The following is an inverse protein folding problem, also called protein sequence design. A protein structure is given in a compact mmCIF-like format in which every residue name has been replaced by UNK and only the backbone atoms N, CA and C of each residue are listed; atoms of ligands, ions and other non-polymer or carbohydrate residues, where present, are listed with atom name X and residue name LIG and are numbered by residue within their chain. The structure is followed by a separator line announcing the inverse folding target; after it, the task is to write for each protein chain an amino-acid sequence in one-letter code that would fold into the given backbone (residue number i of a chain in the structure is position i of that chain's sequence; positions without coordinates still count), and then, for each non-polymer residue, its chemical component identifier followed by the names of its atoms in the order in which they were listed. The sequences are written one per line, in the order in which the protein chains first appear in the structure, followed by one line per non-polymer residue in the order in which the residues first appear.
data_IF_988847142389
#
_entry.id   IF_988847142389
#
_cell.length_a   1.000
_cell.length_b   1.000
_cell.length_c   1.000
_cell.angle_alpha   90.00
_cell.angle_beta   90.00
_cell.angle_gamma   90.00
#
_symmetry.space_group_name_H-M   'P 1'
#
loop_
_entity.id
_entity.type
_entity.pdbx_description
1 polymer ?
#
# COMPACT_ATOMS: atom_id res chain seq x y z
N UNK A 1 28.00 15.59 -9.36
CA UNK A 1 27.48 14.54 -8.67
C UNK A 1 25.97 15.13 -7.94
N UNK A 2 24.86 13.63 -8.96
CA UNK A 2 23.41 13.93 -8.79
C UNK A 2 23.09 14.21 -7.36
N UNK A 3 22.01 14.81 -6.82
CA UNK A 3 21.35 15.07 -5.59
C UNK A 3 20.04 14.92 -5.60
N UNK A 4 19.15 13.19 -5.02
CA UNK A 4 17.41 13.27 -4.81
C UNK A 4 17.44 13.69 -4.08
N UNK A 5 16.38 14.29 -3.11
CA UNK A 5 15.71 14.22 -2.06
C UNK A 5 14.29 13.78 -2.12
N UNK A 6 14.08 12.90 -1.95
CA UNK A 6 12.62 12.17 -1.87
C UNK A 6 11.96 11.29 -0.31
N UNK A 7 10.64 11.60 -0.64
CA UNK A 7 9.78 11.62 0.72
C UNK A 7 8.81 10.79 0.48
N UNK A 8 8.98 9.88 1.70
CA UNK A 8 7.58 8.87 1.86
C UNK A 8 6.80 9.15 2.49
N UNK A 9 5.31 9.29 2.09
CA UNK A 9 4.35 9.78 2.80
C UNK A 9 3.00 8.64 2.82
N UNK A 10 3.24 8.70 4.46
CA UNK A 10 2.29 7.53 4.48
C UNK A 10 1.55 7.72 5.79
N UNK A 11 0.41 7.46 6.16
CA UNK A 11 -0.42 7.08 7.00
C UNK A 11 -1.50 6.07 6.97
N UNK A 12 -0.92 4.88 8.35
CA UNK A 12 -2.22 4.10 8.22
C UNK A 12 -3.90 4.60 8.92
N UNK A 13 -4.54 3.40 8.20
CA UNK A 13 -6.19 3.12 8.66
C UNK A 13 -5.84 2.66 10.09
N UNK A 14 -5.95 3.42 11.17
CA UNK A 14 -5.55 2.59 12.27
C UNK A 14 -7.25 1.91 13.05
N UNK A 15 -6.80 0.69 13.52
CA UNK A 15 -8.21 0.02 13.91
C UNK A 15 -8.13 0.08 15.28
N UNK A 16 -9.46 -0.37 15.79
CA UNK A 16 -9.67 -0.21 16.96
C UNK A 16 -9.13 -1.28 18.00
N UNK A 17 -8.43 -0.36 19.39
CA UNK A 17 -8.20 -1.53 20.28
C UNK A 17 -8.95 -2.31 20.54
N UNK A 18 -10.43 -2.61 20.41
CA UNK A 18 -11.14 -3.35 20.91
C UNK A 18 -12.29 -3.30 19.81
N UNK A 19 -13.23 -4.26 19.26
CA UNK A 19 -13.68 -3.99 17.71
C UNK A 19 -15.35 -3.61 18.60
N UNK A 20 -15.38 -2.68 17.44
CA UNK A 20 -16.76 -1.47 17.70
C UNK A 20 -17.73 -2.44 17.22
N UNK A 21 -18.74 -2.97 18.17
CA UNK A 21 -19.76 -4.09 18.22
C UNK A 21 -21.21 -3.10 17.18
N UNK A 22 -21.26 -1.86 17.91
CA UNK A 22 -22.31 -1.62 17.46
C UNK A 22 -21.87 -0.42 16.15
N UNK A 23 -21.02 -0.44 15.42
CA UNK A 23 -20.66 -0.23 13.80
C UNK A 23 -21.83 -0.58 13.39
N UNK A 24 -22.35 0.46 12.56
CA UNK A 24 -23.73 0.17 11.16
C UNK A 24 -22.96 -0.58 9.97
N UNK A 25 -21.33 -0.40 9.36
CA UNK A 25 -20.70 -1.18 8.45
C UNK A 25 -19.85 -1.89 8.78
N UNK A 26 -18.85 -2.38 8.24
CA UNK A 26 -17.70 -3.22 8.41
C UNK A 26 -16.79 -2.30 8.90
N UNK A 27 -16.44 -1.28 8.03
CA UNK A 27 -15.53 -0.17 8.25
C UNK A 27 -15.56 0.51 9.92
N UNK A 28 -17.05 0.84 9.84
CA UNK A 28 -17.05 1.34 11.70
C UNK A 28 -17.07 0.82 12.61
N UNK A 29 -17.00 -1.18 12.66
CA UNK A 29 -16.51 -1.97 13.67
C UNK A 29 -15.17 -2.23 13.41
N UNK A 30 -14.06 -1.68 12.52
CA UNK A 30 -12.84 -2.05 13.22
C UNK A 30 -11.72 -1.01 12.73
N UNK A 31 -12.36 0.13 12.11
CA UNK A 31 -11.60 1.10 12.17
C UNK A 31 -12.20 2.53 12.80
N UNK A 32 -11.17 2.68 13.37
CA UNK A 32 -11.14 3.98 14.37
C UNK A 32 -10.82 5.65 13.46
N UNK A 33 -12.33 5.59 12.94
CA UNK A 33 -12.07 7.03 12.08
C UNK A 33 -11.75 8.18 12.97
N UNK A 34 -12.34 8.65 13.93
CA UNK A 34 -11.92 9.36 14.97
C UNK A 34 -10.42 9.96 15.61
N UNK A 35 -9.82 8.29 15.69
CA UNK A 35 -8.81 8.74 15.84
C UNK A 35 -7.99 8.53 14.98
N UNK A 36 -8.13 8.40 13.45
CA UNK A 36 -7.82 8.62 12.35
C UNK A 36 -7.30 10.43 11.70
N UNK A 37 -8.79 10.54 12.03
CA UNK A 37 -9.26 12.18 11.62
C UNK A 37 -8.25 13.17 12.80
N UNK A 38 -8.26 12.75 14.13
CA UNK A 38 -7.83 14.03 14.75
C UNK A 38 -6.09 13.27 14.76
N UNK A 39 -5.20 12.28 14.75
CA UNK A 39 -3.84 12.21 14.00
C UNK A 39 -3.90 13.05 12.58
N UNK A 40 -4.41 12.79 11.81
CA UNK A 40 -4.39 12.89 10.80
C UNK A 40 -4.23 14.47 10.03
N UNK A 41 -4.89 15.62 11.00
CA UNK A 41 -5.17 16.91 10.92
C UNK A 41 -3.90 17.24 12.07
N UNK A 42 -3.51 16.61 13.21
CA UNK A 42 -2.48 17.17 13.73
C UNK A 42 -0.91 16.91 12.88
N UNK A 43 -0.94 15.97 12.15
CA UNK A 43 0.38 15.89 11.69
C UNK A 43 -0.25 16.55 10.25
N UNK A 44 -1.27 17.01 9.45
CA UNK A 44 -1.14 17.66 8.11
C UNK A 44 -1.11 19.41 9.12
N UNK A 45 -1.89 20.13 10.23
CA UNK A 45 -1.17 21.26 10.30
C UNK A 45 0.16 21.42 10.95
N UNK A 46 0.89 20.03 11.20
CA UNK A 46 2.64 20.07 11.86
C UNK A 46 3.32 19.93 10.34
N UNK A 47 2.97 19.11 10.12
CA UNK A 47 3.98 18.35 8.78
C UNK A 47 3.56 19.03 7.18
N UNK A 48 2.54 18.29 6.85
CA UNK A 48 2.40 18.67 5.46
C UNK A 48 2.05 19.81 4.74
N UNK A 49 1.04 20.52 5.43
CA UNK A 49 0.95 22.24 5.53
C UNK A 49 2.06 22.91 4.98
N UNK A 50 2.82 23.05 6.07
CA UNK A 50 3.74 24.23 6.09
C UNK A 50 5.14 23.16 5.82
N UNK A 51 5.38 22.06 5.34
CA UNK A 51 6.75 21.84 4.49
C UNK A 51 6.08 21.38 3.06
N UNK A 52 5.07 21.62 2.63
CA UNK A 52 4.40 21.97 0.94
C UNK A 52 4.03 23.25 0.86
N UNK A 53 3.79 23.99 1.79
CA UNK A 53 4.20 25.29 1.00
C UNK A 53 5.43 25.96 1.70
N UNK A 54 6.46 25.17 2.02
CA UNK A 54 8.08 25.73 2.00
C UNK A 54 8.65 25.27 0.69
N UNK A 55 7.92 23.79 0.54
CA UNK A 55 8.47 23.37 -0.62
C UNK A 55 8.19 24.37 -2.05
N UNK A 56 7.07 24.38 -2.13
CA UNK A 56 6.33 25.46 -3.20
C UNK A 56 6.95 26.77 -3.18
N UNK A 57 7.62 27.17 -2.41
CA UNK A 57 8.50 28.81 -2.03
C UNK A 57 10.01 28.13 -2.79
N UNK A 58 10.34 27.01 -2.39
CA UNK A 58 11.74 26.94 -3.11
C UNK A 58 12.03 26.06 -4.33
N UNK A 59 10.89 25.73 -4.82
CA UNK A 59 10.79 25.36 -6.25
C UNK A 59 10.77 26.46 -6.71
N UNK A 60 9.89 27.57 -6.80
CA UNK A 60 9.63 28.87 -7.28
C UNK A 60 10.77 30.39 -7.00
N UNK A 61 11.60 30.01 -6.36
CA UNK A 61 13.19 30.73 -5.67
C UNK A 61 14.20 29.93 -6.72
N UNK A 62 14.26 28.31 -6.21
CA UNK A 62 15.43 28.13 -6.60
C UNK A 62 15.49 26.50 -7.32
N UNK A 63 14.09 26.99 -8.49
CA UNK A 63 14.23 25.50 -8.98
C UNK A 63 14.44 23.90 -8.47
N UNK A 64 13.71 23.84 -6.78
CA UNK A 64 14.83 23.20 -6.51
C UNK A 64 13.32 21.74 -6.69
N UNK A 65 14.20 20.81 -7.04
CA UNK A 65 13.28 19.30 -6.67
C UNK A 65 13.67 18.32 -5.88
N UNK A 66 12.37 17.72 -6.13
CA UNK A 66 11.69 16.26 -4.97
C UNK A 66 10.98 15.74 -5.64
N UNK A 67 11.05 14.42 -4.87
CA UNK A 67 10.20 12.91 -4.98
C UNK A 67 9.38 12.85 -3.96
N UNK A 68 8.34 12.16 -4.25
CA UNK A 68 7.19 11.72 -3.29
C UNK A 68 6.74 10.76 -3.28
N UNK A 69 6.88 9.35 -2.50
CA UNK A 69 5.82 8.34 -2.56
C UNK A 69 4.76 8.06 -1.50
N UNK A 70 3.79 8.92 -2.32
CA UNK A 70 2.46 8.79 -1.29
C UNK A 70 1.56 7.61 -1.74
N UNK A 71 1.47 7.53 -0.61
CA UNK A 71 0.49 6.08 -0.25
C UNK A 71 -0.90 5.78 -0.91
N UNK A 72 -1.24 5.00 -1.30
CA UNK A 72 -2.81 4.94 -1.54
C UNK A 72 -4.03 5.39 -0.17
N UNK A 73 -3.77 4.67 0.50
CA UNK A 73 -4.22 5.09 2.47
C UNK A 73 -3.89 6.93 2.52
N UNK A 74 -3.28 7.13 2.11
CA UNK A 74 -2.80 8.24 2.32
C UNK A 74 -3.64 9.47 1.92
N UNK A 75 -3.87 9.13 0.39
CA UNK A 75 -4.89 9.81 -0.63
C UNK A 75 -6.16 9.85 -0.33
N UNK A 76 -6.73 8.96 0.21
CA UNK A 76 -7.85 8.20 1.04
C UNK A 76 -8.17 8.80 2.01
N UNK A 77 -7.30 9.35 3.69
CA UNK A 77 -7.14 10.05 4.55
C UNK A 77 -7.19 11.66 4.25
N UNK A 78 -6.44 12.27 3.14
CA UNK A 78 -6.66 13.76 2.72
C UNK A 78 -8.35 13.88 1.77
N UNK A 79 -8.35 12.83 1.63
CA UNK A 79 -9.94 12.90 0.87
C UNK A 79 -11.48 12.93 1.79
N UNK A 80 -10.94 11.88 2.80
CA UNK A 80 -11.91 11.93 4.08
C UNK A 80 -11.85 13.06 4.85
N UNK A 81 -10.43 13.25 5.34
CA UNK A 81 -10.22 14.87 6.11
C UNK A 81 -10.18 15.84 5.91
N UNK A 82 -9.20 16.25 5.34
CA UNK A 82 -8.43 17.66 4.80
C UNK A 82 -8.01 17.46 3.97
N UNK A 83 -8.92 18.31 2.57
CA UNK A 83 -8.55 17.80 1.14
C UNK A 83 -7.99 18.85 0.56
N UNK A 84 -7.65 20.00 1.08
CA UNK A 84 -6.55 21.01 1.04
C UNK A 84 -5.22 20.27 1.47
N UNK A 85 -4.91 19.60 2.11
CA UNK A 85 -2.96 19.07 2.00
C UNK A 85 -2.90 18.58 0.69
N UNK A 86 -4.18 17.53 -0.15
CA UNK A 86 -3.85 16.77 -1.42
C UNK A 86 -3.90 17.82 -2.30
N UNK A 87 -4.72 18.95 -2.27
CA UNK A 87 -4.18 19.94 -3.40
C UNK A 87 -3.81 20.65 -3.63
N UNK A 88 -1.81 20.73 -1.96
CA UNK A 88 -1.20 21.29 -1.96
C UNK A 88 -0.28 20.28 -3.00
N UNK A 89 -0.31 18.95 -2.54
CA UNK A 89 0.26 17.82 -3.39
C UNK A 89 0.60 17.98 -4.94
N UNK A 90 -0.81 18.29 -5.13
CA UNK A 90 -1.76 18.75 -6.85
C UNK A 90 -0.61 19.71 -7.26
N UNK A 91 -0.83 20.83 -6.68
CA UNK A 91 -0.32 22.35 -6.79
C UNK A 91 1.75 22.11 -6.76
N UNK A 92 2.35 21.45 -6.30
CA UNK A 92 3.73 20.71 -5.76
C UNK A 92 4.00 19.87 -7.79
N UNK A 93 2.74 18.64 -7.66
CA UNK A 93 2.77 17.97 -8.65
C UNK A 93 3.14 19.14 -10.14
N UNK A 94 2.07 19.84 -10.15
CA UNK A 94 1.84 21.29 -11.30
C UNK A 94 3.23 21.65 -11.67
N UNK A 95 4.04 22.10 -10.94
CA UNK A 95 5.09 22.93 -10.77
C UNK A 95 5.69 22.27 -12.16
N UNK A 96 6.41 20.88 -12.59
CA UNK A 96 6.87 20.11 -13.25
C UNK A 96 8.55 19.82 -12.21
N UNK A 97 8.37 20.34 -10.88
CA UNK A 97 9.61 19.91 -10.39
C UNK A 97 9.42 18.23 -9.40
N UNK A 98 8.80 18.70 -9.13
CA UNK A 98 7.81 16.90 -8.18
C UNK A 98 7.64 15.87 -9.30
N UNK A 99 8.67 14.53 -8.86
CA UNK A 99 8.20 13.37 -9.23
C UNK A 99 7.32 12.53 -8.62
N UNK A 100 6.28 11.89 -8.84
CA UNK A 100 5.49 10.81 -8.04
C UNK A 100 6.64 9.35 -7.86
N UNK A 101 6.68 8.80 -6.92
CA UNK A 101 7.16 7.62 -7.18
C UNK A 101 5.85 6.46 -6.68
N UNK A 102 5.36 5.00 -7.75
CA UNK A 102 4.74 4.36 -7.17
C UNK A 102 5.22 3.17 -6.11
N UNK A 103 4.34 3.16 -5.69
CA UNK A 103 4.19 1.90 -4.21
C UNK A 103 3.13 1.30 -4.47
N UNK A 104 3.21 0.39 -3.27
CA UNK A 104 1.78 -0.67 -2.95
C UNK A 104 0.58 1.00 -2.54
N UNK A 105 -0.58 0.56 -2.93
CA UNK A 105 -2.08 1.11 -2.42
C UNK A 105 -1.55 1.14 -0.85
N UNK A 106 -2.06 -0.35 -0.28
CA UNK A 106 -2.51 0.01 1.32
C UNK A 106 -1.04 -0.01 1.98
N UNK A 107 0.37 0.00 1.64
CA UNK A 107 1.79 0.08 1.99
C UNK A 107 1.87 -1.30 2.75
N UNK A 108 1.39 -2.84 2.11
CA UNK A 108 1.31 -3.78 2.53
C UNK A 108 2.41 -4.71 2.13
N UNK A 109 2.41 -5.59 3.44
CA UNK A 109 3.40 -6.54 3.07
C UNK A 109 3.67 -7.53 2.05
N UNK A 110 2.50 -7.71 0.82
CA UNK A 110 1.95 -8.31 0.40
C UNK A 110 3.22 -8.99 -0.92
N UNK A 111 4.32 -8.06 -0.91
CA UNK A 111 5.30 -8.53 -1.63
C UNK A 111 6.03 -9.72 -0.95
N UNK A 112 5.54 -10.10 0.06
CA UNK A 112 6.20 -11.30 0.74
C UNK A 112 5.85 -12.38 1.01
N UNK A 113 4.51 -12.81 0.30
CA UNK A 113 3.83 -13.89 -0.39
C UNK A 113 4.16 -14.01 -1.04
N UNK A 114 4.30 -15.72 -1.05
CA UNK A 114 4.80 -16.71 -2.24
C UNK A 114 3.61 -16.76 -3.55
N UNK A 115 2.57 -15.91 -3.82
CA UNK A 115 1.92 -15.75 -4.67
C UNK A 115 2.03 -14.30 -4.87
N UNK A 116 2.19 -13.86 -6.12
CA UNK A 116 2.68 -12.35 -6.79
C UNK A 116 1.15 -11.76 -7.05
N UNK A 117 -0.05 -12.23 -7.30
CA UNK A 117 -0.97 -11.79 -7.83
C UNK A 117 -1.90 -10.83 -6.68
N UNK A 118 -1.44 -10.92 -5.28
CA UNK A 118 -2.21 -9.79 -4.38
C UNK A 118 -0.85 -8.42 -4.71
N UNK A 119 -0.17 -8.68 -4.29
CA UNK A 119 1.01 -7.68 -4.95
C UNK A 119 1.00 -6.71 -6.43
N UNK A 120 0.89 -7.52 -7.20
CA UNK A 120 0.66 -7.28 -8.12
C UNK A 120 -1.01 -6.23 -8.96
N UNK A 121 -1.56 -6.55 -7.81
CA UNK A 121 -3.34 -6.03 -7.60
C UNK A 121 -3.11 -4.65 -6.99
N UNK A 122 -2.12 -4.91 -5.88
CA UNK A 122 -2.14 -4.03 -4.67
C UNK A 122 -1.08 -2.65 -5.52
N UNK A 123 -0.11 -2.91 -6.61
CA UNK A 123 0.63 -1.59 -7.46
C UNK A 123 -0.54 -1.46 -8.35
N UNK A 124 -1.35 -1.96 -9.08
CA UNK A 124 -2.41 -1.80 -10.30
C UNK A 124 -3.24 -0.99 -9.79
N UNK A 125 -3.68 -1.01 -8.52
CA UNK A 125 -4.45 -0.43 -7.79
C UNK A 125 -4.38 1.38 -7.71
N UNK A 126 -2.37 1.30 -7.09
CA UNK A 126 -1.72 2.73 -6.87
C UNK A 126 -1.73 3.32 -8.38
N UNK A 127 -0.88 2.65 -9.08
CA UNK A 127 -0.80 3.11 -10.75
C UNK A 127 -2.27 3.75 -10.98
N UNK A 128 -3.20 2.97 -10.85
CA UNK A 128 -4.53 3.79 -11.45
C UNK A 128 -4.84 5.51 -10.24
N UNK A 129 -4.63 4.93 -9.28
CA UNK A 129 -4.90 6.22 -8.54
C UNK A 129 -4.41 7.59 -8.14
N UNK A 130 -3.44 7.14 -8.42
CA UNK A 130 -1.94 8.04 -9.53
C UNK A 130 -2.59 8.80 -10.63
N UNK A 131 -2.71 8.23 -11.33
CA UNK A 131 -3.79 8.77 -12.99
C UNK A 131 -4.80 9.68 -12.75
N UNK A 132 -5.84 8.59 -11.92
CA UNK A 132 -6.76 9.72 -11.79
C UNK A 132 -6.73 11.03 -10.89
N UNK A 133 -5.51 10.88 -9.88
CA UNK A 133 -5.71 12.24 -9.36
C UNK A 133 -4.55 12.88 -9.50
N UNK A 134 -3.10 12.66 -9.96
CA UNK A 134 -2.20 13.53 -10.21
C UNK A 134 -2.21 13.24 -12.03
N UNK A 135 -2.88 12.45 -12.76
CA UNK A 135 -2.51 12.50 -14.47
C UNK A 135 -1.61 12.09 -14.59
N UNK A 136 -0.66 11.25 -13.55
CA UNK A 136 0.96 10.87 -14.08
C UNK A 136 0.61 9.49 -13.87
N UNK A 137 1.75 8.39 -14.94
CA UNK A 137 2.18 7.62 -14.96
C UNK A 137 3.25 7.12 -14.17
N UNK A 138 3.60 6.74 -12.59
CA UNK A 138 4.50 6.84 -12.35
C UNK A 138 6.00 6.21 -13.23
N UNK A 139 6.85 6.09 -13.24
CA UNK A 139 8.02 5.18 -13.48
C UNK A 139 9.09 4.34 -12.77
N UNK A 140 8.55 5.24 -12.14
CA UNK A 140 10.09 4.39 -10.51
C UNK A 140 8.80 4.04 -9.34
N UNK A 141 9.93 2.83 -8.97
CA UNK A 141 8.66 2.06 -7.60
C UNK A 141 9.52 1.95 -6.90
N UNK A 142 8.78 2.31 -5.57
CA UNK A 142 9.84 1.59 -4.31
C UNK A 142 8.34 0.97 -3.43
N UNK A 143 8.95 -0.49 -3.24
CA UNK A 143 8.14 -1.89 -2.40
C UNK A 143 8.64 -0.70 -1.00
N UNK A 144 6.96 -0.85 -0.33
CA UNK A 144 6.34 -1.20 1.19
C UNK A 144 8.24 -1.26 1.91
N UNK A 145 8.44 0.07 2.78
CA UNK A 145 9.32 0.24 3.77
C UNK A 145 10.67 0.04 3.09
N UNK A 146 11.21 0.08 1.59
CA UNK A 146 12.47 0.00 0.59
C UNK A 146 12.59 -1.93 0.64
N UNK A 147 11.84 -2.61 1.12
CA UNK A 147 11.80 -4.20 0.99
C UNK A 147 12.28 -4.55 -0.11
N UNK A 148 12.90 -4.92 -0.31
CA UNK A 148 13.84 -5.78 -1.56
C UNK A 148 14.62 -7.11 -1.78
N UNK A 149 14.58 -7.73 -2.62
CA UNK A 149 15.15 -9.01 -3.13
C UNK A 149 14.61 -9.00 -4.77
N UNK A 150 15.33 -9.86 -5.65
CA UNK A 150 15.75 -9.82 -6.82
C UNK A 150 14.20 -10.17 -7.42
N UNK A 151 13.14 -11.02 -6.98
CA UNK A 151 11.94 -11.53 -7.32
C UNK A 151 11.21 -9.89 -7.74
N UNK A 152 11.14 -9.50 -6.16
CA UNK A 152 10.35 -7.95 -6.30
C UNK A 152 10.69 -7.26 -7.28
N UNK A 153 12.21 -7.13 -7.28
CA UNK A 153 12.86 -6.01 -8.37
C UNK A 153 12.26 -6.51 -10.05
N UNK A 154 12.58 -7.94 -10.02
CA UNK A 154 11.82 -8.69 -11.35
C UNK A 154 10.11 -8.21 -11.57
N UNK A 155 8.95 -8.77 -10.73
CA UNK A 155 7.25 -8.42 -10.77
C UNK A 155 7.75 -6.98 -11.00
N UNK A 156 8.40 -6.12 -10.00
CA UNK A 156 8.26 -4.55 -10.42
C UNK A 156 8.53 -4.07 -12.20
N UNK A 157 9.77 -4.80 -12.70
CA UNK A 157 10.11 -4.21 -14.30
C UNK A 157 9.13 -5.10 -14.98
N UNK A 158 8.21 -6.48 -14.75
CA UNK A 158 7.82 -6.91 -15.40
C UNK A 158 6.56 -6.04 -15.69
N UNK A 159 5.58 -5.50 -14.21
CA UNK A 159 5.01 -4.25 -14.27
C UNK A 159 4.93 -3.08 -15.00
N UNK A 160 6.52 -2.80 -15.54
CA UNK A 160 6.77 -1.67 -16.47
C UNK A 160 7.51 -0.78 -15.77
N UNK A 161 7.88 -0.59 -14.65
CA UNK A 161 8.72 0.53 -13.85
C UNK A 161 10.44 0.44 -14.55
N UNK A 162 11.21 1.12 -14.53
CA UNK A 162 11.78 1.91 -15.27
C UNK A 162 13.32 1.28 -13.94
N UNK A 163 12.85 1.55 -12.62
CA UNK A 163 13.91 1.47 -11.63
C UNK A 163 13.09 1.35 -10.99
N UNK A 164 14.25 0.87 -9.62
CA UNK A 164 13.14 0.07 -7.85
C UNK A 164 14.27 0.75 -6.78
N UNK A 165 13.93 1.56 -5.87
CA UNK A 165 14.31 1.95 -4.54
C UNK A 165 14.40 1.24 -3.91
N UNK A 166 15.73 0.84 -3.09
CA UNK A 166 16.09 0.10 -2.11
C UNK A 166 17.06 0.57 -0.91
N UNK A 167 17.04 -0.25 -0.14
CA UNK A 167 17.90 0.55 1.03
C UNK A 167 19.62 0.26 0.23
N UNK A 168 20.73 0.87 0.79
CA UNK A 168 21.77 1.15 0.78
C UNK A 168 22.55 0.35 1.95
N UNK A 169 22.48 -0.87 2.24
CA UNK A 169 23.00 -1.47 3.38
C UNK A 169 24.30 -2.03 3.04
N UNK A 170 25.37 -2.10 3.85
CA UNK A 170 26.56 -2.86 3.80
C UNK A 170 26.42 -4.41 3.24
N UNK A 171 25.41 -4.81 3.90
CA UNK A 171 24.56 -6.22 3.30
C UNK A 171 24.89 -6.78 1.90
N UNK A 172 24.72 -5.36 1.28
CA UNK A 172 24.20 -5.97 -0.30
C UNK A 172 25.18 -5.63 -1.17
N UNK A 173 26.21 -3.91 -0.03
CA UNK A 173 26.49 -3.17 -0.67
C UNK A 173 28.51 -3.92 -0.86
N UNK A 174 28.61 -4.82 0.28
CA UNK A 174 30.51 -4.76 0.59
C UNK A 174 31.31 -3.83 0.44
N UNK A 175 31.81 -4.21 -0.38
CA UNK A 175 33.09 -2.55 -0.80
C UNK A 175 32.79 -1.72 -1.60
N UNK A 176 31.25 -1.29 -2.35
CA UNK A 176 30.70 -0.72 -3.32
C UNK A 176 30.27 0.21 -2.24
N UNK A 177 29.32 1.15 -2.97
CA UNK A 177 29.14 2.23 -2.00
C UNK A 177 27.68 2.45 -2.86
N UNK A 178 26.79 3.05 -2.14
CA UNK A 178 25.57 3.24 -2.33
C UNK A 178 25.02 4.40 -3.16
N UNK A 179 26.14 5.33 -3.62
CA UNK A 179 26.32 6.67 -4.33
C UNK A 179 26.29 6.41 -5.77
N UNK A 180 25.89 4.95 -6.69
CA UNK A 180 26.23 5.24 -7.48
C UNK A 180 24.59 4.10 -8.35
N UNK A 181 24.02 4.04 -9.80
CA UNK A 181 22.61 3.57 -9.75
C UNK A 181 23.62 1.66 -10.25
N UNK A 182 22.70 1.01 -9.92
CA UNK A 182 23.43 -0.66 -10.07
C UNK A 182 21.98 -0.87 -10.95
N UNK A 183 21.90 -2.32 -11.04
CA UNK A 183 20.64 -3.47 -11.46
C UNK A 183 20.73 -4.54 -11.17
N UNK A 184 19.54 -5.26 -11.24
CA UNK A 184 19.49 -6.44 -10.67
C UNK A 184 20.11 -7.50 -11.91
N UNK A 185 20.20 -8.51 -11.63
CA UNK A 185 20.34 -9.55 -12.78
C UNK A 185 19.51 -9.69 -13.63
N UNK A 186 17.87 -9.28 -13.78
CA UNK A 186 16.86 -8.91 -14.87
C UNK A 186 17.12 -7.91 -15.63
N UNK A 187 17.89 -6.93 -15.07
CA UNK A 187 17.91 -5.81 -15.42
C UNK A 187 17.34 -4.77 -15.20
N UNK A 188 16.61 -4.58 -13.91
CA UNK A 188 15.83 -3.84 -13.54
C UNK A 188 17.18 -2.76 -13.04
N UNK A 189 16.69 -1.25 -13.09
CA UNK A 189 18.01 -0.31 -12.39
C UNK A 189 17.58 -0.20 -10.95
N UNK A 190 18.48 -0.57 -9.81
CA UNK A 190 18.41 -0.10 -8.61
C UNK A 190 19.18 1.24 -7.98
N UNK A 191 18.02 2.18 -7.50
CA UNK A 191 18.51 3.30 -6.66
C UNK A 191 18.68 2.90 -5.37
N UNK A 192 19.30 3.25 -4.87
CA UNK A 192 20.08 2.63 -3.01
C UNK A 192 20.05 4.16 -2.36
N UNK A 193 19.13 3.92 -1.46
CA UNK A 193 19.27 5.15 -0.15
C UNK A 193 20.72 5.19 0.55
N UNK A 194 20.82 6.49 0.18
CA UNK A 194 21.99 6.57 1.25
C UNK A 194 21.49 6.94 2.61
N UNK A 195 21.70 6.03 3.77
CA UNK A 195 20.90 5.86 4.90
C UNK A 195 21.96 6.55 5.47
N UNK A 196 23.18 6.89 5.68
CA UNK A 196 24.16 7.73 6.55
C UNK A 196 23.31 9.23 6.72
N UNK A 197 23.56 9.64 5.12
CA UNK A 197 23.35 10.90 5.22
C UNK A 197 21.63 10.91 5.03
N UNK A 198 20.52 10.18 5.04
CA UNK A 198 19.36 10.29 4.85
C UNK A 198 19.06 10.32 6.43
N UNK A 199 19.40 9.57 7.76
CA UNK A 199 19.31 9.33 8.91
C UNK A 199 19.67 10.58 9.85
N UNK A 200 20.92 11.41 9.27
CA UNK A 200 21.42 12.44 9.69
C UNK A 200 19.94 13.82 9.95
N UNK A 201 19.40 13.57 8.79
CA UNK A 201 18.44 14.50 8.94
C UNK A 201 17.16 13.53 9.49
N UNK A 202 16.91 12.44 9.10
CA UNK A 202 15.48 11.94 9.09
C UNK A 202 15.49 11.48 11.09
N UNK A 203 16.79 11.47 11.65
CA UNK A 203 16.53 10.49 13.11
C UNK A 203 17.55 11.89 14.13
N UNK A 204 18.97 12.01 13.35
CA UNK A 204 20.05 13.42 14.28
C UNK A 204 19.91 14.31 14.41
N UNK A 205 18.91 14.87 13.63
CA UNK A 205 19.13 16.45 13.56
C UNK A 205 18.68 17.30 14.95
N UNK A 206 18.17 16.69 15.88
CA UNK A 206 17.57 17.17 17.07
C UNK A 206 18.90 16.47 18.74
N UNK A 207 19.23 15.93 17.93
CA UNK A 207 20.28 14.81 18.79
C UNK A 207 21.53 15.67 19.23
N UNK A 208 21.14 16.52 19.73
CA UNK A 208 22.34 17.01 20.98
C UNK A 208 23.34 16.52 21.73
N UNK A 209 23.52 15.09 21.73
CA UNK A 209 24.43 14.37 22.63
C UNK A 209 25.23 13.87 21.37
N UNK A 210 24.76 13.77 19.73
CA UNK A 210 25.58 13.80 18.55
C UNK A 210 26.59 14.56 18.54
N UNK A 211 28.00 14.20 18.02
CA UNK A 211 28.95 14.87 18.11
C UNK A 211 28.95 15.44 16.87
N UNK A 212 28.41 15.58 15.72
CA UNK A 212 28.24 16.81 14.53
C UNK A 212 26.66 17.61 14.96
N UNK A 213 25.99 17.70 15.81
CA UNK A 213 24.98 18.60 16.34
C UNK A 213 25.91 19.99 16.95
N UNK A 214 24.95 20.70 15.83
CA UNK A 214 23.84 21.23 15.19
C UNK A 214 24.07 20.37 13.91
N UNK A 215 23.11 20.21 13.19
CA UNK A 215 23.22 19.80 11.93
C UNK A 215 22.64 21.12 11.17
N UNK A 216 23.46 21.94 10.70
CA UNK A 216 23.22 23.21 9.79
C UNK A 216 23.10 22.90 8.20
N UNK A 217 22.17 24.00 7.52
CA UNK A 217 22.22 23.81 5.98
C UNK A 217 23.88 23.35 5.08
N UNK A 218 24.84 24.24 5.70
CA UNK A 218 26.02 24.47 5.26
C UNK A 218 27.07 23.14 5.47
N UNK A 219 27.17 23.03 6.59
CA UNK A 219 27.86 21.57 7.21
C UNK A 219 27.01 20.83 6.55
N UNK A 220 25.86 20.23 6.04
CA UNK A 220 24.89 19.31 5.88
C UNK A 220 25.50 19.74 3.80
N UNK A 221 25.62 20.30 3.09
CA UNK A 221 25.79 21.19 1.52
C UNK A 221 27.30 20.32 1.55
N UNK A 222 28.60 20.88 2.63
CA UNK A 222 29.47 20.17 2.45
C UNK A 222 29.93 19.12 2.67
N UNK A 223 29.38 18.15 3.27
CA UNK A 223 29.07 16.72 3.13
C UNK A 223 28.31 16.00 1.69
N UNK A 224 27.58 16.58 1.72
CA UNK A 224 27.05 15.76 -0.19
C UNK A 224 28.25 16.43 -0.48
N UNK A 225 28.70 17.45 -0.76
CA UNK A 225 29.92 18.09 -2.26
C UNK A 225 31.40 16.87 -1.70
N UNK A 226 31.63 16.76 -0.47
CA UNK A 226 32.83 15.84 -0.07
C UNK A 226 32.68 14.26 -0.59
N UNK A 227 30.72 14.00 -0.76
CA UNK A 227 30.76 12.59 -0.80
C UNK A 227 31.28 11.90 -2.04
N UNK A 228 32.17 11.11 -2.15
CA UNK A 228 32.30 10.15 -3.51
C UNK A 228 31.26 9.62 -4.13
N UNK A 229 31.02 9.42 -5.50
CA UNK A 229 29.71 8.82 -6.15
C UNK A 229 29.41 9.50 -7.71
N UNK A 230 28.23 9.46 -8.20
CA UNK A 230 27.57 10.31 -9.08
C UNK A 230 26.19 10.47 -8.94
N UNK A 231 25.57 9.80 -7.84
CA UNK A 231 24.19 9.80 -7.23
C UNK A 231 24.39 9.53 -5.92
N UNK A 232 23.91 10.88 -4.73
CA UNK A 232 23.60 10.26 -3.58
C UNK A 232 22.09 10.65 -3.90
N UNK A 233 21.29 9.53 -2.97
CA UNK A 233 19.68 9.15 -3.06
C UNK A 233 19.52 9.44 -1.40
N UNK A 234 19.20 11.04 -1.21
CA UNK A 234 18.50 11.20 0.01
C UNK A 234 17.04 10.93 0.70
N UNK A 235 16.57 9.92 1.33
CA UNK A 235 15.58 9.33 1.06
C UNK A 235 14.82 9.17 2.58
N UNK A 236 13.81 9.57 3.04
CA UNK A 236 13.43 10.09 4.44
C UNK A 236 11.78 9.65 4.61
N UNK A 237 11.44 9.71 5.74
CA UNK A 237 9.70 10.24 6.17
C UNK A 237 9.71 11.64 5.71
N UNK A 238 8.43 11.80 5.65
CA UNK A 238 8.00 13.03 5.18
C UNK A 238 7.80 14.15 6.85
N UNK A 239 6.99 13.08 7.15
CA UNK A 239 6.83 13.62 9.06
C UNK A 239 8.04 14.28 9.52
N UNK A 240 9.45 13.69 8.88
CA UNK A 240 10.66 14.62 9.54
C UNK A 240 10.33 15.99 9.49
N UNK A 241 9.66 16.74 8.80
CA UNK A 241 9.52 18.40 8.74
C UNK A 241 8.55 18.18 9.59
N UNK A 242 8.48 18.24 11.40
CA UNK A 242 7.64 18.98 11.71
C UNK A 242 6.74 18.18 12.62
N UNK A 243 6.60 16.80 12.89
CA UNK A 243 6.61 15.55 13.47
C UNK A 243 7.68 15.07 14.31
N UNK A 244 8.24 14.47 13.35
CA UNK A 244 9.59 14.00 14.19
C UNK A 244 10.60 15.04 14.84
N UNK A 245 10.82 15.83 13.70
CA UNK A 245 11.88 17.33 14.22
C UNK A 245 10.63 18.20 14.48
N UNK A 246 9.92 18.40 15.46
CA UNK A 246 9.43 20.02 15.57
C UNK A 246 9.75 21.00 15.25
N UNK A 247 9.20 22.21 14.57
CA UNK A 247 9.33 23.18 13.98
C UNK A 247 10.00 24.10 14.84
N UNK A 248 10.74 24.41 16.16
CA UNK A 248 11.44 24.70 17.11
C UNK A 248 13.25 24.18 17.06
N UNK A 249 13.01 23.25 16.13
CA UNK A 249 14.43 22.60 16.47
C UNK A 249 15.30 23.15 15.48
N UNK A 250 14.43 24.01 14.22
CA UNK A 250 14.80 24.55 13.08
C UNK A 250 15.39 23.73 11.95
N UNK A 251 14.40 22.99 11.80
CA UNK A 251 14.66 22.00 10.53
C UNK A 251 13.49 22.38 9.33
N UNK A 252 13.04 23.23 9.45
CA UNK A 252 12.17 24.29 8.39
C UNK A 252 12.98 25.27 8.32
N UNK A 253 14.08 25.71 9.09
CA UNK A 253 15.17 26.72 8.49
C UNK A 253 16.13 26.12 7.85
N UNK A 254 16.33 24.83 8.06
CA UNK A 254 17.59 23.92 7.84
C UNK A 254 16.94 23.93 5.94
N UNK A 255 15.71 23.15 6.02
CA UNK A 255 14.88 22.98 4.70
C UNK A 255 15.21 24.28 3.88
N UNK A 256 14.99 25.57 4.70
CA UNK A 256 14.77 26.56 3.69
C UNK A 256 15.93 26.83 3.07
N UNK A 257 17.57 26.81 4.16
CA UNK A 257 18.65 26.96 3.99
C UNK A 257 19.67 26.42 2.61
N UNK A 258 18.92 24.88 2.99
CA UNK A 258 19.13 23.84 2.06
C UNK A 258 19.70 24.15 0.67
N UNK A 259 18.82 24.36 -0.14
CA UNK A 259 18.99 24.40 -1.74
C UNK A 259 20.33 26.22 -2.09
N UNK A 260 20.21 26.69 -1.01
CA UNK A 260 20.92 28.06 -1.27
C UNK A 260 22.27 27.36 -0.48
N UNK A 261 22.52 26.43 0.17
CA UNK A 261 24.13 26.22 0.52
C UNK A 261 24.73 24.94 -0.43
N UNK A 262 23.65 24.17 -1.28
CA UNK A 262 23.87 23.50 -2.29
C UNK A 262 24.53 24.31 -3.37
N UNK A 263 23.48 25.20 -3.73
CA UNK A 263 24.03 26.10 -5.36
C UNK A 263 25.47 26.57 -4.95
N UNK A 264 25.87 26.68 -3.61
CA UNK A 264 27.73 27.09 -3.67
C UNK A 264 29.21 25.93 -3.84
N UNK A 265 27.85 24.69 -3.97
CA UNK A 265 28.91 23.78 -4.71
C UNK A 265 28.77 23.62 -6.03
N UNK A 266 29.41 24.12 -7.07
CA UNK A 266 28.75 23.81 -8.31
C UNK A 266 28.96 22.68 -9.27
N UNK A 267 29.69 21.39 -8.53
CA UNK A 267 29.71 20.03 -9.38
C UNK A 267 28.17 19.18 -8.55
N UNK A 268 27.39 20.01 -7.60
CA UNK A 268 25.87 19.60 -6.74
C UNK A 268 25.18 19.96 -7.70
N UNK A 269 23.98 18.94 -8.48
CA UNK A 269 22.69 19.01 -9.16
C UNK A 269 21.84 18.35 -8.62
N UNK A 270 20.87 19.32 -7.93
CA UNK A 270 19.46 18.68 -7.75
C UNK A 270 19.10 18.08 -8.40
N UNK A 271 18.05 17.35 -8.76
CA UNK A 271 17.42 16.59 -9.58
C UNK A 271 16.13 15.48 -9.47
N UNK A 272 15.49 15.39 -10.48
CA UNK A 272 14.49 14.35 -10.00
C UNK A 272 14.81 12.67 -9.91
N UNK A 273 14.19 11.63 -9.81
CA UNK A 273 15.23 10.44 -9.53
C UNK A 273 14.62 9.72 -11.26
N UNK A 274 14.02 10.07 -11.97
CA UNK A 274 14.06 9.48 -13.41
C UNK A 274 15.22 10.42 -14.21
N UNK A 275 15.65 11.26 -14.08
CA UNK A 275 16.71 12.67 -14.35
C UNK A 275 17.97 11.67 -13.84
N UNK A 276 18.10 10.79 -12.45
CA UNK A 276 19.06 9.74 -12.56
C UNK A 276 19.33 8.39 -13.54
N UNK A 277 17.97 7.85 -13.82
CA UNK A 277 17.95 6.87 -14.24
C UNK A 277 18.18 7.06 -16.19
N UNK A 278 18.27 8.08 -16.28
CA UNK A 278 18.74 8.57 -17.96
C UNK A 278 20.07 9.03 -18.03
N UNK A 279 20.25 9.91 -16.97
CA UNK A 279 21.89 10.43 -17.08
C UNK A 279 22.97 9.32 -16.97
N UNK A 280 22.32 8.28 -15.85
CA UNK A 280 23.40 7.73 -15.14
C UNK A 280 23.34 6.04 -15.75
N UNK A 281 24.72 5.49 -15.97
CA UNK A 281 24.72 4.10 -16.83
C UNK A 281 24.83 2.96 -15.33
N UNK A 282 23.92 1.80 -15.20
CA UNK A 282 24.29 0.90 -13.97
C UNK A 282 25.84 0.61 -13.80
N UNK A 283 26.42 0.94 -12.57
CA UNK A 283 28.10 0.76 -12.27
C UNK A 283 28.30 -0.92 -12.07
N UNK A 284 27.02 -1.74 -11.51
CA UNK A 284 27.26 -3.10 -11.71
C UNK A 284 25.87 -3.99 -10.97
N UNK A 285 26.32 -5.00 -10.85
CA UNK A 285 24.86 -5.80 -10.52
C UNK A 285 24.77 -6.27 -9.16
N UNK A 286 23.40 -5.82 -8.33
CA UNK A 286 23.72 -6.49 -6.92
C UNK A 286 22.38 -7.50 -7.33
N UNK A 287 22.86 -8.44 -6.41
CA UNK A 287 22.09 -9.87 -6.13
C UNK A 287 22.01 -10.13 -4.73
N UNK A 288 20.29 -9.86 -4.75
CA UNK A 288 19.71 -9.86 -2.85
C UNK A 288 18.67 -11.49 -3.25
N UNK A 289 19.13 -12.59 -2.60
CA UNK A 289 18.13 -13.57 -2.67
C UNK A 289 16.88 -13.25 -1.52
N UNK A 290 15.82 -14.17 -1.98
CA UNK A 290 14.69 -13.92 -1.24
C UNK A 290 14.84 -14.58 -0.03
N UNK A 291 15.48 -14.87 0.70
CA UNK A 291 15.77 -15.29 1.91
C UNK A 291 16.94 -14.08 3.07
N UNK A 292 17.59 -13.72 2.03
CA UNK A 292 18.01 -12.38 2.40
C UNK A 292 17.61 -10.74 1.93
N UNK A 293 16.13 -11.39 2.00
CA UNK A 293 15.15 -9.82 1.73
C UNK A 293 15.65 -8.61 2.88
N UNK A 294 15.59 -7.71 2.29
CA UNK A 294 16.28 -6.04 3.06
C UNK A 294 15.34 -5.37 2.93
N UNK A 295 15.83 -4.29 3.68
CA UNK A 295 14.21 -3.29 4.53
C UNK A 295 15.64 -2.03 4.66
N UNK A 296 14.83 -0.96 5.05
CA UNK A 296 15.05 0.14 5.41
C UNK A 296 15.34 0.19 7.21
N UNK A 297 14.23 -0.49 7.22
CA UNK A 297 13.98 -0.58 8.34
C UNK A 297 14.67 -1.26 10.31
N UNK A 298 14.96 -0.16 10.97
CA UNK A 298 15.50 -1.08 12.07
C UNK A 298 17.53 -1.66 12.02
N UNK A 299 18.07 -1.86 12.97
CA UNK A 299 19.72 -1.38 12.60
C UNK A 299 19.83 -3.07 11.81
N UNK A 300 18.95 -4.03 11.78
CA UNK A 300 19.49 -5.14 11.19
C UNK A 300 19.10 -5.35 9.53
N UNK A 301 18.25 -3.86 9.12
CA UNK A 301 18.02 -3.39 7.79
C UNK A 301 17.47 -5.21 6.96
N UNK A 302 16.49 -5.62 7.50
CA UNK A 302 15.82 -6.75 7.08
C UNK A 302 13.86 -6.46 7.45
N UNK A 303 13.37 -7.99 7.27
CA UNK A 303 12.02 -8.17 7.24
C UNK A 303 11.81 -8.15 8.87
N UNK A 304 12.45 -8.45 10.20
CA UNK A 304 12.11 -8.40 11.04
C UNK A 304 11.14 -7.46 11.79
N UNK A 305 11.67 -6.46 11.34
CA UNK A 305 10.43 -5.23 12.18
C UNK A 305 8.96 -5.57 12.02
N UNK A 306 8.29 -6.67 10.81
CA UNK A 306 7.22 -7.07 10.55
C UNK A 306 6.77 -8.71 10.74
N UNK A 307 8.04 -9.14 11.05
CA UNK A 307 8.42 -10.81 10.76
C UNK A 307 9.16 -11.49 12.10
N UNK A 308 9.95 -10.46 12.62
CA UNK A 308 11.18 -10.46 13.77
C UNK A 308 10.27 -12.00 14.90
N UNK A 309 8.93 -12.14 15.21
CA UNK A 309 8.56 -12.82 16.32
C UNK A 309 7.52 -13.41 15.99
N UNK A 310 7.05 -14.05 17.36
CA UNK A 310 6.42 -15.58 16.97
C UNK A 310 4.60 -15.01 16.92
N UNK A 311 4.23 -13.61 17.44
CA UNK A 311 2.79 -13.06 16.76
C UNK A 311 2.91 -12.52 15.86
N UNK A 312 3.86 -11.99 15.13
CA UNK A 312 3.67 -10.98 13.98
C UNK A 312 3.61 -12.18 12.68
N UNK A 313 4.52 -13.67 12.28
CA UNK A 313 4.13 -14.57 11.68
C UNK A 313 2.75 -15.11 11.62
N UNK A 314 2.01 -14.93 13.12
CA UNK A 314 0.61 -15.72 12.93
C UNK A 314 -0.30 -14.93 12.21
N UNK A 315 -0.13 -13.54 12.90
CA UNK A 315 -1.15 -12.81 12.58
C UNK A 315 -0.66 -12.59 10.61
N UNK A 316 0.54 -13.10 10.19
CA UNK A 316 1.00 -13.05 8.87
C UNK A 316 0.20 -13.68 7.99
N UNK A 317 0.34 -15.30 8.44
CA UNK A 317 -0.28 -16.19 7.57
C UNK A 317 -1.68 -16.25 8.20
N UNK A 318 -2.09 -16.00 9.24
CA UNK A 318 -3.63 -15.60 9.70
C UNK A 318 -4.12 -14.99 8.24
N UNK A 319 -3.72 -13.89 8.13
CA UNK A 319 -4.33 -12.97 7.07
C UNK A 319 -4.27 -13.01 5.69
N UNK A 320 -2.98 -13.98 5.44
CA UNK A 320 -2.60 -14.76 4.19
C UNK A 320 -4.30 -15.66 4.15
N UNK A 321 -4.06 -16.52 5.07
CA UNK A 321 -5.59 -17.32 4.98
C UNK A 321 -6.54 -16.62 4.48
N UNK A 322 -6.98 -16.23 5.32
CA UNK A 322 -8.41 -15.06 4.96
C UNK A 322 -8.10 -14.48 3.39
N UNK A 323 -7.16 -14.04 3.27
CA UNK A 323 -6.65 -13.78 1.24
C UNK A 323 -7.07 -14.88 0.77
N UNK A 324 -6.62 -16.09 0.33
CA UNK A 324 -7.06 -17.19 0.04
C UNK A 324 -8.44 -17.66 -0.02
N UNK A 325 -8.66 -17.59 1.14
CA UNK A 325 -9.94 -18.18 1.46
C UNK A 325 -11.43 -17.09 0.39
N UNK A 326 -11.09 -15.51 0.66
CA UNK A 326 -11.86 -14.99 -0.41
C UNK A 326 -11.40 -14.65 -1.50
N UNK A 327 -10.27 -15.27 -2.13
CA UNK A 327 -9.72 -15.47 -3.46
C UNK A 327 -10.54 -16.69 -3.91
N UNK A 328 -10.15 -17.40 -3.60
CA UNK A 328 -11.21 -19.23 -3.98
C UNK A 328 -12.88 -19.00 -3.93
N UNK A 329 -12.81 -17.95 -3.26
CA UNK A 329 -15.12 -17.61 -3.05
C UNK A 329 -14.83 -16.50 -3.63
N UNK A 330 -14.62 -15.97 -4.60
CA UNK A 330 -14.30 -14.59 -4.73
C UNK A 330 -15.92 -14.33 -6.11
N UNK A 331 -15.99 -15.29 -6.56
CA UNK A 331 -17.56 -15.47 -7.93
C UNK A 331 -18.66 -15.53 -6.79
N UNK A 332 -18.65 -16.14 -5.97
CA UNK A 332 -19.93 -16.00 -4.69
C UNK A 332 -20.10 -15.06 -3.90
N UNK A 333 -18.63 -14.37 -3.56
CA UNK A 333 -18.59 -13.14 -2.43
C UNK A 333 -19.32 -12.40 -3.37
N UNK A 334 -19.02 -12.01 -4.49
CA UNK A 334 -19.56 -11.05 -5.86
C UNK A 334 -20.94 -10.80 -5.69
N UNK A 335 -21.43 -11.73 -5.21
CA UNK A 335 -23.17 -12.20 -5.56
C UNK A 335 -23.70 -11.43 -4.08
N UNK A 336 -22.45 -11.28 -3.14
CA UNK A 336 -23.21 -10.27 -2.12
C UNK A 336 -22.88 -9.01 -1.93
N UNK A 337 -23.73 -8.35 -1.62
CA UNK A 337 -23.91 -6.32 -1.69
C UNK A 337 -23.05 -6.52 -0.76
N UNK A 338 -22.09 -7.23 0.01
CA UNK A 338 -21.23 -6.83 1.24
C UNK A 338 -19.89 -6.66 0.19
N UNK A 339 -19.61 -7.27 -0.43
CA UNK A 339 -18.29 -7.64 -1.22
C UNK A 339 -17.23 -6.85 -1.26
N UNK A 340 -17.76 -5.43 -1.56
CA UNK A 340 -16.97 -4.33 -1.81
C UNK A 340 -16.34 -3.88 -0.47
N UNK A 341 -17.29 -3.84 1.03
CA UNK A 341 -17.12 -3.97 1.72
C UNK A 341 -15.83 -4.68 2.71
N UNK A 342 -15.94 -5.99 2.67
CA UNK A 342 -15.21 -7.10 2.63
C UNK A 342 -14.20 -7.02 2.50
N UNK A 343 -14.03 -6.77 0.99
CA UNK A 343 -12.68 -6.43 0.21
C UNK A 343 -12.01 -5.07 0.66
N UNK A 344 -12.60 -4.12 1.21
CA UNK A 344 -11.59 -3.26 1.50
C UNK A 344 -11.30 -3.41 2.92
N UNK A 345 -11.91 -4.12 3.74
CA UNK A 345 -11.45 -4.16 5.50
C UNK A 345 -10.26 -5.37 4.78
N UNK A 346 -10.41 -6.64 4.02
CA UNK A 346 -9.10 -7.03 3.79
C UNK A 346 -8.05 -6.12 3.57
N UNK A 347 -8.52 -5.61 2.33
CA UNK A 347 -6.89 -4.37 1.70
C UNK A 347 -6.25 -3.55 3.32
N UNK A 348 -7.13 -3.07 3.65
CA UNK A 348 -6.42 -2.44 4.72
C UNK A 348 -5.93 -3.23 5.83
N UNK A 349 -6.42 -4.39 6.60
CA UNK A 349 -5.59 -5.59 7.46
C UNK A 349 -4.22 -5.93 6.81
N UNK A 350 -3.97 -5.60 5.72
CA UNK A 350 -2.60 -5.76 4.78
C UNK A 350 -1.87 -4.98 5.33
N UNK A 351 -1.96 -3.50 5.64
CA UNK A 351 -1.04 -2.40 5.40
C UNK A 351 0.41 -3.01 6.79
N UNK A 352 1.33 -2.44 6.86
CA UNK A 352 2.67 -2.85 7.09
C UNK A 352 2.44 -2.42 8.52
N UNK A 353 1.96 -1.23 9.10
CA UNK A 353 2.00 -0.84 10.43
C UNK A 353 1.18 -2.16 11.33
N UNK A 354 -0.06 -2.60 11.11
CA UNK A 354 -0.75 -3.91 11.58
C UNK A 354 0.35 -4.38 12.11
N UNK A 355 1.34 -5.24 11.54
CA UNK A 355 2.49 -6.01 11.69
C UNK A 355 3.95 -5.33 12.92
N UNK A 356 4.14 -4.26 12.23
CA UNK A 356 5.06 -3.49 13.04
C UNK A 356 4.50 -2.70 14.35
N UNK A 357 3.44 -2.71 14.94
CA UNK A 357 3.07 -2.40 16.28
C UNK A 357 2.94 -3.52 17.18
N UNK A 358 3.14 -4.62 16.38
CA UNK A 358 3.43 -6.27 17.50
C UNK A 358 4.73 -6.24 17.91
N UNK A 359 5.82 -5.29 16.99
CA UNK A 359 7.54 -5.89 17.27
C UNK A 359 7.70 -5.59 18.28
N UNK A 360 8.60 -6.43 18.88
CA UNK A 360 9.19 -6.67 20.30
C UNK A 360 10.61 -6.22 20.58
N UNK A 361 11.14 -6.40 19.64
CA UNK A 361 12.42 -5.25 19.29
C UNK A 361 12.59 -4.17 19.79
N UNK A 362 13.69 -3.13 20.40
CA UNK A 362 13.91 -1.85 21.09
C UNK A 362 13.04 -1.63 21.98
N UNK A 363 13.39 -3.26 23.22
CA UNK A 363 12.78 -2.99 24.46
C UNK A 363 13.79 -1.77 25.45
N UNK A 364 15.00 -1.55 24.34
CA UNK A 364 15.82 -0.33 24.74
C UNK A 364 15.35 0.45 23.57
N UNK A 365 14.78 0.55 22.28
CA UNK A 365 14.88 1.51 21.80
C UNK A 365 13.31 2.11 21.74
N UNK A 366 12.59 2.27 22.98
CA UNK A 366 11.15 2.03 23.05
C UNK A 366 10.74 3.75 22.78
N UNK A 367 11.85 4.51 22.75
CA UNK A 367 10.95 5.68 21.92
C UNK A 367 10.56 5.97 21.09
N UNK A 368 10.72 4.93 19.56
CA UNK A 368 10.42 5.46 18.17
C UNK A 368 9.28 4.31 18.17
N UNK A 369 9.40 2.98 19.05
CA UNK A 369 8.38 2.00 18.51
C UNK A 369 6.48 2.29 19.32
N UNK A 370 7.14 2.96 20.25
CA UNK A 370 6.06 3.65 20.87
C UNK A 370 4.93 4.96 20.52
N UNK A 371 6.10 5.85 19.84
CA UNK A 371 5.76 7.08 19.18
C UNK A 371 4.94 7.24 18.29
N UNK A 372 4.90 6.08 17.37
CA UNK A 372 3.77 5.71 16.35
C UNK A 372 2.67 4.65 16.36
N UNK A 373 3.02 3.60 17.44
CA UNK A 373 1.79 2.83 18.01
C UNK A 373 0.54 3.49 18.79
N UNK A 374 -0.29 3.46 18.37
CA UNK A 374 -1.59 3.59 19.70
C UNK A 374 -1.66 2.59 20.24
N UNK A 375 -1.31 1.57 20.41
CA UNK A 375 -1.20 0.82 21.44
C UNK A 375 0.02 0.32 22.45
N UNK A 376 -0.56 0.36 24.08
CA UNK A 376 -0.07 -0.02 25.08
C UNK A 376 1.12 -0.80 25.02
N UNK A 377 1.24 -2.04 24.34
CA UNK A 377 2.15 -2.54 24.13
C UNK A 377 2.07 -3.79 22.69
N UNK A 378 3.34 -4.10 22.23
CA UNK A 378 3.12 -5.01 21.20
C UNK A 378 2.06 -6.50 21.79
N UNK A 379 2.01 -6.45 22.96
CA UNK A 379 0.96 -7.60 23.33
C UNK A 379 -0.84 -7.59 22.66
N UNK A 380 -0.54 -6.43 23.21
CA UNK A 380 -2.35 -5.49 23.24
C UNK A 380 -2.53 -5.20 21.80
N UNK A 381 -1.54 -4.89 20.42
CA UNK A 381 -1.26 -4.76 19.38
C UNK A 381 -2.12 -6.27 18.50
N UNK A 382 -1.01 -6.86 19.14
CA UNK A 382 -1.37 -8.56 18.84
C UNK A 382 -2.99 -8.99 19.37
N UNK A 383 -2.98 -8.86 20.41
CA UNK A 383 -4.12 -9.49 20.60
C UNK A 383 -5.63 -8.60 20.07
N UNK A 384 -5.55 -7.48 20.01
CA UNK A 384 -6.92 -6.90 19.04
C UNK A 384 -6.67 -7.07 17.87
N UNK A 385 -5.56 -6.72 17.00
CA UNK A 385 -5.16 -7.27 15.21
C UNK A 385 -5.81 -8.59 15.27
N UNK A 386 -5.39 -9.54 16.20
CA UNK A 386 -5.89 -11.22 16.08
C UNK A 386 -7.07 -11.43 16.17
N UNK A 387 -7.99 -10.81 17.21
CA UNK A 387 -9.20 -10.70 17.25
C UNK A 387 -10.11 -9.71 16.35
N UNK A 388 -9.47 -8.64 15.49
CA UNK A 388 -10.07 -8.54 14.55
C UNK A 388 -10.25 -9.48 13.34
N UNK A 389 -8.93 -10.10 13.13
CA UNK A 389 -8.90 -11.07 11.95
C UNK A 389 -9.94 -12.25 12.18
N UNK A 390 -10.18 -13.19 13.44
CA UNK A 390 -11.20 -14.02 13.68
C UNK A 390 -12.18 -13.37 13.65
N UNK A 391 -13.02 -11.72 14.32
CA UNK A 391 -14.13 -11.63 14.05
C UNK A 391 -14.58 -11.17 12.36
N UNK A 392 -13.75 -10.46 11.68
CA UNK A 392 -13.65 -10.50 10.11
C UNK A 392 -13.75 -12.05 9.10
N UNK A 393 -13.13 -12.79 9.79
CA UNK A 393 -13.53 -14.26 9.09
C UNK A 393 -14.19 -15.11 9.77
N UNK A 394 -14.85 -15.08 10.90
CA UNK A 394 -15.75 -15.89 11.50
C UNK A 394 -17.14 -15.43 11.63
N UNK A 395 -17.35 -14.27 12.00
CA UNK A 395 -18.71 -13.58 11.60
C UNK A 395 -19.00 -13.10 10.54
N UNK A 396 -18.44 -12.34 9.45
CA UNK A 396 -18.37 -11.60 8.38
C UNK A 396 -18.57 -12.60 6.76
N UNK A 397 -16.93 -13.33 6.86
CA UNK A 397 -16.71 -13.45 5.48
C UNK A 397 -17.85 -15.18 5.65
N UNK A 398 -16.88 -15.69 6.65
CA UNK A 398 -17.88 -17.13 6.79
C UNK A 398 -19.15 -17.21 7.34
N UNK A 399 -19.69 -16.56 7.87
CA UNK A 399 -21.29 -15.81 8.01
C UNK A 399 -22.25 -14.99 6.56
N UNK A 400 -21.62 -14.72 5.62
CA UNK A 400 -22.18 -14.47 4.28
C UNK A 400 -21.97 -15.32 3.63
N UNK A 401 -20.96 -16.73 3.58
CA UNK A 401 -21.02 -17.26 2.75
C UNK A 401 -21.67 -18.78 3.07
N UNK A 402 -22.49 -18.64 4.33
CA UNK A 402 -23.38 -19.47 5.06
C UNK A 402 -25.12 -18.89 4.25
N UNK A 403 -25.15 -17.22 4.52
CA UNK A 403 -26.50 -16.74 3.56
C UNK A 403 -26.34 -17.24 2.78
N UNK A 404 -25.12 -17.31 1.75
CA UNK A 404 -25.13 -17.01 0.22
C UNK A 404 -25.77 -18.58 -0.27
N UNK A 405 -24.81 -19.68 0.70
CA UNK A 405 -25.23 -20.93 0.35
C UNK A 405 -26.65 -21.24 0.35
N UNK A 406 -27.24 -20.97 1.52
CA UNK A 406 -28.63 -21.05 2.20
C UNK A 406 -29.39 -20.48 0.56
N UNK A 407 -29.09 -19.29 0.41
CA UNK A 407 -29.60 -18.96 -0.94
C UNK A 407 -29.79 -19.74 -2.19
N UNK A 408 -28.80 -20.01 -2.42
CA UNK A 408 -28.75 -21.25 -3.39
C UNK A 408 -29.49 -22.40 -3.09
N UNK A 409 -29.36 -22.50 -2.00
CA UNK A 409 -30.77 -24.27 -1.64
C UNK A 409 -31.62 -24.05 -1.59
N UNK A 410 -32.21 -22.38 -1.65
CA UNK A 410 -33.43 -22.21 -1.76
C UNK A 410 -34.18 -22.18 -3.13
N UNK A 411 -33.00 -21.31 -3.77
CA UNK A 411 -33.41 -21.12 -5.65
C UNK A 411 -33.05 -22.20 -6.34
N UNK A 412 -32.35 -23.11 -6.15
CA UNK A 412 -32.38 -24.52 -6.71
C UNK A 412 -33.92 -25.35 -6.49
N UNK A 413 -34.48 -25.48 -4.74
CA UNK A 413 -35.54 -25.89 -4.40
C UNK A 413 -36.64 -25.11 -5.18
N UNK A 414 -36.87 -24.03 -5.45
CA UNK A 414 -38.11 -23.30 -5.92
C UNK A 414 -37.89 -23.94 -7.37
N UNK A 415 -36.48 -23.78 -8.31
CA UNK A 415 -36.42 -24.03 -9.88
C UNK A 415 -37.12 -25.91 -9.57
N UNK A 416 -36.60 -26.56 -8.98
CA UNK A 416 -37.23 -27.44 -9.05
C UNK A 416 -39.08 -27.79 -8.81
N UNK A 417 -39.44 -26.93 -8.10
CA UNK A 417 -40.72 -26.94 -7.46
C UNK A 417 -41.59 -26.54 -9.06
N UNK A 418 -40.78 -25.49 -9.32
CA UNK A 418 -41.62 -24.47 -10.75
C UNK A 418 -41.52 -25.90 -11.94
N UNK A 419 -40.74 -26.60 -11.93
CA UNK A 419 -39.85 -27.30 -13.25
C UNK A 419 -41.21 -28.73 -13.21
N UNK A 420 -41.45 -29.07 -12.03
CA UNK A 420 -42.52 -29.95 -11.22
C UNK A 420 -43.68 -29.50 -11.38
N UNK A 421 -44.17 -28.35 -11.17
CA UNK A 421 -45.45 -27.68 -11.47
C UNK A 421 -45.87 -27.72 -12.87
N UNK A 422 -45.17 -27.27 -14.04
CA UNK A 422 -44.64 -27.54 -15.19
C UNK A 422 -45.01 -28.69 -15.95
N UNK A 423 -44.44 -29.74 -15.62
CA UNK A 423 -44.33 -30.82 -15.67
C UNK A 423 -45.75 -31.25 -15.06
N UNK A 424 -46.33 -31.44 -14.27
CA UNK A 424 -47.72 -31.96 -13.45
C UNK A 424 -48.53 -31.43 -14.24
N UNK A 425 -48.90 -30.04 -15.01
CA UNK A 425 -49.50 -29.25 -15.71
C UNK A 425 -49.60 -29.97 -17.01
N UNK A 426 -47.98 -30.15 -17.83
CA UNK A 426 -48.23 -30.71 -18.94
C UNK A 426 -48.74 -32.09 -18.93
N UNK A 427 -48.36 -33.19 -17.62
CA UNK A 427 -49.10 -34.26 -17.73
C UNK A 427 -50.91 -34.51 -17.78
N UNK A 428 -51.20 -33.22 -17.23
CA UNK A 428 -52.64 -32.96 -17.02
C UNK A 428 -53.63 -32.60 -18.36
N UNK A 429 -52.67 -31.67 -19.27
CA UNK A 429 -52.80 -31.04 -20.18
C UNK A 429 -52.79 -32.58 -21.36
N UNK A 430 -52.10 -33.44 -21.30
CA UNK A 430 -52.38 -34.41 -22.11
C UNK A 430 -52.97 -35.88 -22.02
N UNK A 431 -53.81 -36.19 -20.30
CA UNK A 431 -54.40 -36.67 -20.19
C UNK A 431 -55.70 -36.31 -20.30
N UNK A 432 -56.18 -35.02 -20.28
CA UNK A 432 -57.16 -34.33 -20.98
C UNK A 432 -57.73 -34.13 -22.38
N UNK A 433 -56.31 -34.52 -23.11
CA UNK A 433 -56.75 -34.59 -24.52
C UNK A 433 -56.76 -36.24 -24.84
N UNK A 434 -56.19 -37.48 -24.18
CA UNK A 434 -56.68 -38.31 -24.06
C UNK A 434 -58.02 -38.79 -23.77
N UNK A 435 -58.49 -37.88 -23.02
CA UNK A 435 -59.92 -38.32 -22.06
C UNK A 435 -60.86 -37.72 -23.32
N UNK A 436 -60.69 -36.90 -24.47
CA UNK A 436 -61.33 -36.66 -25.37
C UNK A 436 -61.20 -37.03 -26.36
N UNK A 437 -60.68 -37.73 -27.15
CA UNK A 437 -60.29 -38.79 -28.09
C UNK A 437 -60.74 -39.76 -28.04
N UNK A 438 -61.77 -40.39 -26.55
CA UNK A 438 -62.42 -41.77 -26.36
C UNK A 438 -63.28 -41.72 -26.05
N UNK A 439 -64.45 -40.58 -26.82
CA UNK A 439 -65.74 -40.03 -26.46
C UNK A 439 -66.52 -40.28 -28.36
N UNK A 440 -65.93 -41.05 -28.96
CA UNK A 440 -66.43 -41.01 -30.25
C UNK A 440 -67.51 -42.46 -30.57
N UNK A 441 -68.52 -42.55 -30.06
CA UNK A 441 -69.18 -43.79 -30.64
C UNK A 441 -70.13 -43.63 -31.61
N UNK A 442 -70.02 -44.59 -32.41
CA UNK A 442 -70.40 -45.14 -34.14
C UNK A 442 -71.39 -44.09 -34.64
N UNK A 443 -71.23 -43.79 -35.51
CA UNK A 443 -72.79 -43.43 -36.61
C UNK A 443 -72.72 -44.76 -37.23
N UNK A 444 -73.95 -45.23 -37.23
CA UNK A 444 -74.77 -46.09 -38.33
C UNK A 444 -75.21 -45.30 -39.90
N UNK A 445 -75.36 -45.48 -40.68
CA UNK A 445 -75.93 -45.15 -41.27
C UNK A 445 -75.55 -45.92 -43.06
N UNK A 446 -76.48 -47.67 -43.31
CA UNK A 446 -76.48 -47.62 -44.90
C UNK A 446 -77.27 -46.70 -45.37
N UNK A 447 -76.81 -46.91 -46.96
CA UNK A 447 -77.77 -46.96 -47.91
C UNK A 447 -76.83 -45.60 -49.26
N UNK A 448 -76.57 -47.58 -50.30
CA UNK A 448 -77.23 -47.35 -51.77
C UNK A 448 -77.21 -45.65 -52.45
N UNK A 449 -75.94 -46.91 -53.61
CA UNK A 449 -76.10 -46.69 -55.46
C UNK A 449 -76.00 -45.19 -55.89
N UNK A 450 -74.85 -45.73 -56.90
CA UNK A 450 -74.80 -45.37 -58.23
C UNK A 450 -75.50 -44.25 -59.50
N UNK A 451 -74.47 -43.89 -60.49
CA UNK A 451 -74.61 -43.25 -61.32
C UNK A 451 -74.44 -41.85 -61.32
N UNK A 452 -72.81 -41.15 -62.61
CA UNK A 452 -72.25 -41.93 -63.55
C UNK A 452 -71.34 -41.27 -63.96
#
# INVERSE_FOLDING_TARGET
MLITFTFEVHQPHRLYKNINKKGNNLWERYVDTNLNKEVFNKVANKCYIPANELILELIDEYDFKVNYSITGCFIEQCLEFNEYVLDLFKDLVKTGNVELIAETYHHSLSSLYENEEEFIEDIELHKKLYKDVFGVKPKIFRNTELIYNNRIAKISKDLGFEAIFTEGTEKILSWRSPNYLYQSPDGMKILLRNYRLSDDIGFRFSARDWDQYPLTADKYALWLASTPGEVINIYMDYETFGEHHWKESGIFEFLRYLPIEISKHEHLEVVNVNEVVKKLKPRGEIYVHEFATISWADTERDVSAWLGNKMQKISFEKLKEIGEFIKENKDKLKKSEKFDEIYKIYKILQTSDNFYYQCTKGFGDMDVHMYFSHFDSPFDAYASYLNILYDFEYYYIKDEMKKLNNRSDYDSKEKLIVNNDIEIKNINDNNSKECIEKNEEPKDENDKFIIA
#
